data_IF_481728819719
#
_entry.id   IF_481728819719
#
_cell.length_a   1.000
_cell.length_b   1.000
_cell.length_c   1.000
_cell.angle_alpha   90.00
_cell.angle_beta   90.00
_cell.angle_gamma   90.00
#
_symmetry.space_group_name_H-M   'P 1'
#
loop_
_entity.id
_entity.type
_entity.pdbx_description
1 polymer ?
#
# COMPACT_ATOMS: atom_id res chain seq x y z
N UNK A 1 20.28 22.03 -11.01
CA UNK A 1 20.21 20.84 -11.61
C UNK A 1 19.25 19.85 -10.49
N UNK A 2 17.97 20.40 -10.93
CA UNK A 2 17.19 19.57 -10.22
C UNK A 2 16.86 17.62 -9.88
N UNK A 3 17.09 17.06 -8.86
CA UNK A 3 17.68 15.66 -9.52
C UNK A 3 15.95 15.31 -8.90
N UNK A 4 15.57 15.00 -10.18
CA UNK A 4 13.92 14.39 -10.00
C UNK A 4 14.07 12.90 -9.30
N UNK A 5 13.90 12.73 -8.09
CA UNK A 5 14.58 11.51 -7.37
C UNK A 5 13.13 11.26 -7.40
N UNK A 6 12.76 9.92 -8.38
CA UNK A 6 11.62 9.14 -8.20
C UNK A 6 11.56 8.29 -7.21
N UNK A 7 10.06 8.40 -6.28
CA UNK A 7 9.86 7.81 -5.22
C UNK A 7 9.78 6.46 -5.00
N UNK A 8 10.81 6.02 -4.10
CA UNK A 8 10.69 4.52 -3.79
C UNK A 8 9.35 3.70 -3.97
N UNK A 9 9.61 2.43 -4.50
CA UNK A 9 8.51 1.42 -5.01
C UNK A 9 7.56 1.47 -4.04
N UNK A 10 7.77 1.47 -3.02
CA UNK A 10 6.62 0.85 -1.60
C UNK A 10 6.08 2.78 -1.83
N UNK A 11 6.50 3.52 -1.78
CA UNK A 11 5.60 4.81 -1.18
C UNK A 11 4.17 5.12 -2.77
N UNK A 12 5.32 5.03 -4.25
CA UNK A 12 4.00 4.37 -5.33
C UNK A 12 2.93 3.64 -4.92
N UNK A 13 3.11 2.54 -4.69
CA UNK A 13 2.47 1.57 -4.18
C UNK A 13 0.93 1.97 -2.68
N UNK A 14 1.49 2.71 -1.91
CA UNK A 14 1.28 2.90 -1.48
C UNK A 14 -0.18 3.77 -1.40
N UNK A 15 0.47 5.18 -2.21
CA UNK A 15 -0.42 6.07 -3.35
C UNK A 15 -1.29 5.43 -4.15
N UNK A 16 -1.07 4.04 -4.35
CA UNK A 16 -1.90 3.38 -5.35
C UNK A 16 -3.12 2.94 -4.74
N UNK A 17 -2.67 1.97 -3.25
CA UNK A 17 -3.31 1.85 -2.50
C UNK A 17 -4.34 2.48 -1.77
N UNK A 18 -3.97 3.89 -1.36
CA UNK A 18 -4.87 5.04 -0.78
C UNK A 18 -5.69 5.51 -1.66
N UNK A 19 -5.45 5.82 -3.03
CA UNK A 19 -6.41 5.69 -3.99
C UNK A 19 -7.53 5.01 -4.28
N UNK A 20 -7.08 3.79 -4.29
CA UNK A 20 -8.31 2.43 -3.98
C UNK A 20 -8.60 2.53 -3.10
N UNK A 21 -8.73 2.79 -1.70
CA UNK A 21 -9.29 2.75 -0.78
C UNK A 21 -10.44 4.33 -0.98
N UNK A 22 -9.78 5.60 -1.37
CA UNK A 22 -10.68 6.88 -1.86
C UNK A 22 -11.79 6.42 -2.37
N UNK A 23 -11.59 5.60 -3.81
CA UNK A 23 -12.01 5.89 -4.75
C UNK A 23 -13.46 4.49 -4.38
N UNK A 24 -12.86 4.05 -2.91
CA UNK A 24 -14.09 2.76 -2.72
C UNK A 24 -14.06 1.25 -3.26
N UNK A 25 -12.73 1.03 -4.28
CA UNK A 25 -12.77 -0.45 -4.45
C UNK A 25 -12.07 -1.38 -3.08
N UNK A 26 -10.97 -0.59 -2.08
CA UNK A 26 -11.04 -1.08 -0.90
C UNK A 26 -11.87 -0.20 0.12
N UNK A 27 -13.39 -0.10 0.52
CA UNK A 27 -14.25 0.26 1.41
C UNK A 27 -13.84 0.52 2.49
N UNK A 28 -13.33 1.67 2.96
CA UNK A 28 -13.46 1.88 4.49
C UNK A 28 -14.06 0.33 5.72
N UNK A 29 -13.81 -0.19 6.37
CA UNK A 29 -13.81 -0.84 7.52
C UNK A 29 -13.58 -2.39 6.45
N UNK A 30 -13.39 -2.54 5.69
CA UNK A 30 -13.14 -3.97 4.89
C UNK A 30 -11.86 -4.20 4.38
N UNK A 31 -11.19 -5.21 4.46
CA UNK A 31 -10.25 -6.06 4.98
C UNK A 31 -9.54 -6.01 2.96
N UNK A 32 -8.37 -4.98 2.78
CA UNK A 32 -7.87 -4.92 2.09
C UNK A 32 -6.91 -6.17 1.59
N UNK A 33 -6.54 -6.79 0.15
CA UNK A 33 -5.88 -7.86 -0.29
C UNK A 33 -4.65 -8.25 0.91
N UNK A 34 -4.72 -9.50 1.16
CA UNK A 34 -3.20 -10.14 2.09
C UNK A 34 -2.29 -9.31 1.12
N UNK A 35 -1.12 -9.57 2.19
CA UNK A 35 0.51 -9.19 1.38
C UNK A 35 1.07 -9.81 0.39
N UNK A 36 0.55 -11.44 0.08
CA UNK A 36 0.86 -12.29 -0.97
C UNK A 36 -0.13 -12.15 -2.12
N UNK A 37 -1.07 -11.68 -1.97
CA UNK A 37 -2.37 -11.38 -2.92
C UNK A 37 -1.66 -9.64 -3.63
N UNK A 38 -1.06 -8.96 -2.87
CA UNK A 38 -0.73 -8.00 -3.16
C UNK A 38 0.78 -7.92 -3.85
N UNK A 39 1.30 -9.03 -3.09
CA UNK A 39 2.75 -9.17 -3.88
C UNK A 39 2.33 -9.59 -5.56
N UNK A 40 1.76 -10.61 -5.33
CA UNK A 40 1.09 -11.29 -6.84
C UNK A 40 0.61 -10.11 -7.65
N UNK A 41 -0.67 -9.42 -7.57
CA UNK A 41 -0.72 -8.29 -7.59
C UNK A 41 -0.34 -7.15 -8.60
N UNK A 42 0.69 -6.86 -7.94
CA UNK A 42 1.81 -6.13 -8.18
C UNK A 42 2.81 -5.96 -8.79
N UNK A 43 3.31 -7.78 -8.86
CA UNK A 43 4.64 -7.77 -9.13
C UNK A 43 5.49 -7.53 -8.49
N UNK A 44 5.54 -6.86 -6.72
CA UNK A 44 6.48 -6.51 -6.51
C UNK A 44 7.12 -7.62 -5.16
N UNK A 45 8.05 -7.05 -4.42
CA UNK A 45 8.95 -7.63 -3.59
C UNK A 45 8.13 -7.74 -2.40
N UNK A 46 8.12 -9.21 -1.48
CA UNK A 46 7.53 -8.96 -0.24
C UNK A 46 8.08 -7.80 0.52
N UNK A 47 9.39 -7.50 0.78
CA UNK A 47 9.21 -6.37 1.69
C UNK A 47 9.36 -4.86 0.78
N UNK A 48 8.78 -4.73 0.12
CA UNK A 48 8.41 -3.40 -0.75
C UNK A 48 7.14 -3.40 -0.18
N UNK A 49 5.86 -4.54 -0.46
CA UNK A 49 4.59 -4.67 -0.07
C UNK A 49 4.62 -4.16 1.70
N UNK A 50 5.27 -4.81 2.10
CA UNK A 50 5.11 -4.71 4.06
C UNK A 50 5.50 -3.40 4.08
N UNK A 51 6.28 -2.55 3.50
CA UNK A 51 6.74 -1.42 3.94
C UNK A 51 5.67 -0.66 3.22
N UNK A 52 5.22 -0.85 2.05
CA UNK A 52 3.50 0.15 1.48
C UNK A 52 2.51 0.49 2.78
N UNK A 53 1.98 -1.08 3.12
CA UNK A 53 1.30 -1.15 4.08
C UNK A 53 1.51 -1.01 5.49
N UNK A 54 2.85 -0.90 5.87
CA UNK A 54 2.96 -0.25 7.07
C UNK A 54 3.27 1.69 7.09
N UNK A 55 3.61 2.28 6.16
CA UNK A 55 3.38 3.55 5.25
C UNK A 55 1.46 4.12 5.52
N UNK A 56 1.23 2.99 5.13
CA UNK A 56 -0.89 2.89 5.04
C UNK A 56 -1.24 3.18 6.65
N UNK A 57 -0.95 2.21 7.09
CA UNK A 57 -0.39 2.27 8.56
C UNK A 57 -0.33 3.17 9.80
N UNK A 58 0.91 3.64 9.48
CA UNK A 58 1.51 5.04 10.06
C UNK A 58 0.23 5.99 9.84
N UNK A 59 -0.20 6.25 8.74
CA UNK A 59 -0.92 7.83 8.12
C UNK A 59 -2.26 7.53 7.84
N UNK A 60 -2.28 6.32 9.19
CA UNK A 60 -4.00 6.23 9.58
C UNK A 60 -5.16 5.44 8.43
N UNK A 61 -4.34 5.15 7.40
CA UNK A 61 -5.57 4.35 6.26
C UNK A 61 -5.11 3.08 6.50
N UNK A 62 -5.00 2.23 7.22
CA UNK A 62 -5.23 0.86 7.40
C UNK A 62 -4.77 0.64 9.09
N UNK A 63 -5.43 -0.40 9.19
CA UNK A 63 -5.42 -0.79 11.31
C UNK A 63 -5.00 -1.93 10.72
N UNK A 64 -3.87 -3.03 11.54
CA UNK A 64 -3.91 -4.38 11.71
C UNK A 64 -4.52 -5.20 12.79
N UNK A 65 -5.80 -5.89 12.15
CA UNK A 65 -6.91 -6.61 12.95
C UNK A 65 -5.63 -8.13 13.35
N UNK A 66 -5.53 -8.67 14.47
CA UNK A 66 -5.45 -10.20 14.39
C UNK A 66 -6.87 -10.68 14.64
N UNK A 67 -6.86 -11.66 13.59
CA UNK A 67 -8.22 -12.36 12.96
C UNK A 67 -8.36 -13.46 14.50
#
# INVERSE_FOLDING_TARGET
>A
MAYEVEPPKYVRLAQTLQRRIEDGTYAPGTRVPSENQLVQAFGMSRPTVVRALELLKRDGWLESRQG
#
